data_IF_429531462117
#
_entry.id   IF_429531462117
#
_cell.length_a   1.000
_cell.length_b   1.000
_cell.length_c   1.000
_cell.angle_alpha   90.00
_cell.angle_beta   90.00
_cell.angle_gamma   90.00
#
_symmetry.space_group_name_H-M   'P 1'
#
loop_
_entity.id
_entity.type
_entity.pdbx_description
1 polymer ?
#
# COMPACT_ATOMS: atom_id res chain seq x y z
N UNK A 1 -22.53 -5.79 -15.93
CA UNK A 1 -22.58 -6.59 -14.76
C UNK A 1 -21.35 -7.52 -15.06
N UNK A 2 -20.73 -7.21 -13.83
CA UNK A 2 -19.59 -8.42 -14.05
C UNK A 2 -19.42 -9.57 -13.09
N UNK A 3 -19.10 -11.22 -13.65
CA UNK A 3 -19.24 -12.07 -12.72
C UNK A 3 -18.42 -11.70 -11.64
N UNK A 4 -19.33 -12.35 -10.41
CA UNK A 4 -18.73 -12.26 -8.85
C UNK A 4 -18.02 -14.17 -9.12
N UNK A 5 -17.04 -13.75 -8.05
CA UNK A 5 -16.41 -15.45 -7.60
C UNK A 5 -17.03 -16.06 -6.65
N UNK A 6 -17.42 -17.83 -6.45
CA UNK A 6 -18.09 -18.01 -5.44
C UNK A 6 -17.16 -17.88 -4.47
N UNK A 7 -17.96 -17.36 -3.03
CA UNK A 7 -17.47 -17.20 -1.94
C UNK A 7 -17.18 -18.95 -1.27
N UNK A 8 -16.13 -19.56 -1.00
CA UNK A 8 -15.98 -20.72 -0.25
C UNK A 8 -16.43 -20.40 1.22
N UNK A 9 -16.62 -21.89 1.80
CA UNK A 9 -16.61 -21.90 3.88
C UNK A 9 -15.84 -21.32 4.02
N UNK A 10 -14.89 -20.72 3.65
CA UNK A 10 -14.06 -20.02 4.69
C UNK A 10 -13.90 -18.26 4.40
N UNK A 11 -14.79 -17.82 3.73
CA UNK A 11 -15.43 -16.51 3.35
C UNK A 11 -14.35 -15.86 2.01
N UNK A 12 -13.29 -16.58 1.76
CA UNK A 12 -12.43 -16.32 0.24
C UNK A 12 -13.19 -16.99 -1.08
N UNK A 13 -12.69 -15.96 -2.17
CA UNK A 13 -13.93 -16.09 -3.32
C UNK A 13 -12.65 -17.13 -4.00
N UNK A 14 -13.58 -18.38 -4.48
CA UNK A 14 -13.34 -19.40 -5.21
C UNK A 14 -12.52 -19.13 -6.83
N UNK A 15 -11.21 -18.99 -7.08
CA UNK A 15 -11.27 -19.04 -8.40
C UNK A 15 -11.36 -19.93 -9.55
N UNK A 16 -12.14 -19.02 -9.93
CA UNK A 16 -12.92 -20.46 -11.57
C UNK A 16 -12.30 -19.41 -12.81
N UNK A 17 -11.79 -20.65 -13.71
CA UNK A 17 -11.57 -19.30 -15.33
C UNK A 17 -11.99 -18.87 -15.26
N UNK A 18 -13.53 -18.82 -15.43
CA UNK A 18 -14.70 -18.03 -15.63
C UNK A 18 -14.58 -16.72 -15.03
N UNK A 19 -14.24 -16.71 -13.72
CA UNK A 19 -13.70 -15.50 -12.73
C UNK A 19 -12.70 -14.82 -12.97
N UNK A 20 -11.72 -15.55 -13.17
CA UNK A 20 -10.01 -14.91 -13.46
C UNK A 20 -10.37 -14.24 -14.69
N UNK A 21 -10.94 -14.75 -15.89
CA UNK A 21 -11.32 -14.03 -17.41
C UNK A 21 -11.90 -12.56 -17.06
N UNK A 22 -13.30 -13.08 -16.15
CA UNK A 22 -14.08 -11.68 -15.89
C UNK A 22 -13.60 -10.59 -15.18
N UNK A 23 -12.66 -10.76 -13.90
CA UNK A 23 -11.73 -10.13 -13.65
C UNK A 23 -10.69 -9.42 -14.68
N UNK A 24 -9.99 -10.33 -15.61
CA UNK A 24 -8.99 -9.79 -16.41
C UNK A 24 -10.07 -8.63 -17.52
N UNK A 25 -11.02 -8.68 -18.03
CA UNK A 25 -11.82 -7.91 -18.97
C UNK A 25 -12.12 -6.78 -18.19
N UNK A 26 -12.40 -6.95 -16.72
CA UNK A 26 -12.32 -5.43 -16.05
C UNK A 26 -10.75 -4.92 -16.30
N UNK A 27 -10.02 -5.14 -16.35
CA UNK A 27 -8.63 -5.01 -16.12
C UNK A 27 -8.56 -4.14 -17.67
N UNK A 28 -8.63 -4.98 -18.38
CA UNK A 28 -8.51 -4.75 -19.52
C UNK A 28 -9.05 -3.30 -20.33
N UNK A 29 -10.55 -3.16 -19.74
CA UNK A 29 -11.52 -2.38 -19.91
C UNK A 29 -11.00 -1.02 -19.43
N UNK A 30 -9.95 -1.11 -18.01
CA UNK A 30 -9.77 -0.14 -17.42
C UNK A 30 -10.76 0.52 -16.37
N UNK A 31 -11.61 -0.59 -16.09
CA UNK A 31 -12.53 -0.49 -15.04
C UNK A 31 -12.47 -0.60 -13.33
N UNK A 32 -12.54 0.47 -12.79
CA UNK A 32 -12.19 1.16 -11.49
C UNK A 32 -12.70 -0.25 -10.27
N UNK A 33 -11.83 -1.05 -9.62
CA UNK A 33 -11.40 -1.63 -8.82
C UNK A 33 -11.59 -1.34 -7.86
N UNK A 34 -12.59 -1.35 -6.85
CA UNK A 34 -12.67 -1.20 -5.15
C UNK A 34 -12.02 -2.18 -4.41
N UNK A 35 -11.84 -1.82 -3.33
CA UNK A 35 -10.68 -2.73 -2.39
C UNK A 35 -12.06 -3.87 -1.76
N UNK A 36 -13.18 -3.69 -1.91
CA UNK A 36 -13.96 -4.72 -1.70
C UNK A 36 -14.21 -5.66 -2.65
N UNK A 37 -14.23 -5.65 -3.73
CA UNK A 37 -14.68 -6.40 -5.25
C UNK A 37 -13.26 -7.54 -4.69
N UNK A 38 -14.42 -8.68 -5.31
CA UNK A 38 -13.84 -9.81 -5.20
C UNK A 38 -12.61 -9.97 -7.11
N UNK A 39 -11.23 -10.15 -6.29
CA UNK A 39 -10.52 -10.29 -6.75
C UNK A 39 -10.02 -11.32 -6.57
N UNK A 40 -8.96 -11.83 -7.80
CA UNK A 40 -7.92 -12.98 -7.46
C UNK A 40 -6.99 -12.91 -6.10
N UNK A 41 -6.39 -14.29 -5.70
CA UNK A 41 -5.43 -14.11 -4.57
C UNK A 41 -3.95 -13.13 -4.53
N UNK A 42 -3.76 -13.81 -6.18
CA UNK A 42 -2.92 -13.18 -6.18
C UNK A 42 -2.47 -11.41 -6.79
N UNK A 43 -3.72 -11.01 -7.36
CA UNK A 43 -3.88 -10.10 -7.41
C UNK A 43 -4.03 -8.85 -5.96
N UNK A 44 -4.52 -9.03 -5.20
CA UNK A 44 -4.81 -8.82 -4.26
C UNK A 44 -3.34 -8.76 -3.02
N UNK A 45 -2.78 -10.06 -3.43
CA UNK A 45 -1.55 -10.14 -2.96
C UNK A 45 -0.23 -9.51 -3.27
N UNK A 46 -0.41 -9.22 -4.56
CA UNK A 46 0.44 -8.19 -4.83
C UNK A 46 0.17 -6.92 -4.70
N UNK A 47 -1.29 -5.92 -4.50
CA UNK A 47 -1.21 -4.72 -4.51
C UNK A 47 -0.85 -4.09 -3.20
N UNK A 48 -1.01 -5.47 -2.17
CA UNK A 48 -0.72 -5.66 -0.87
C UNK A 48 0.63 -4.97 -0.75
N UNK A 49 2.03 -6.51 -1.29
CA UNK A 49 3.25 -6.26 -1.62
C UNK A 49 3.50 -4.77 -1.69
N UNK A 50 2.92 -4.04 -2.82
CA UNK A 50 3.33 -2.97 -3.98
C UNK A 50 3.16 -1.70 -3.06
N UNK A 51 1.75 -1.19 -2.20
CA UNK A 51 1.37 -0.53 -1.36
C UNK A 51 2.07 -0.30 -0.30
N UNK A 52 2.22 -1.76 0.38
CA UNK A 52 3.15 -1.98 1.87
C UNK A 52 4.90 -1.42 1.68
N UNK A 53 5.44 -2.27 0.66
CA UNK A 53 6.72 -1.25 0.42
C UNK A 53 7.37 -0.47 -0.05
N UNK A 54 6.15 0.81 -0.81
CA UNK A 54 6.09 2.00 -1.19
C UNK A 54 5.56 2.93 0.40
N UNK A 55 4.86 2.52 1.06
CA UNK A 55 4.64 2.94 2.25
C UNK A 55 5.89 2.86 3.64
N UNK A 56 6.60 1.82 3.55
CA UNK A 56 7.89 1.43 3.66
C UNK A 56 8.98 2.46 3.62
N UNK A 57 9.06 2.30 2.28
CA UNK A 57 9.87 3.70 1.70
C UNK A 57 10.06 5.10 2.18
N UNK A 58 8.39 5.16 2.28
CA UNK A 58 8.43 6.88 2.29
C UNK A 58 8.84 6.92 4.07
N UNK A 59 8.14 6.17 4.79
CA UNK A 59 8.44 5.87 6.52
C UNK A 59 10.01 6.01 6.44
N UNK A 60 10.37 5.59 5.84
CA UNK A 60 12.22 5.19 6.10
C UNK A 60 12.85 6.14 5.52
N UNK A 61 12.40 7.03 4.70
CA UNK A 61 12.61 8.01 3.84
C UNK A 61 12.93 8.96 4.62
N UNK A 62 11.99 9.63 5.29
CA UNK A 62 12.33 10.73 6.63
C UNK A 62 13.17 10.46 7.07
N UNK A 63 13.70 9.67 7.87
CA UNK A 63 15.15 9.36 8.45
C UNK A 63 16.33 10.41 7.73
N UNK A 64 16.69 10.21 6.70
CA UNK A 64 18.15 10.76 6.37
C UNK A 64 17.45 12.16 6.17
N UNK A 65 16.75 13.01 5.35
CA UNK A 65 16.18 13.87 5.60
C UNK A 65 16.06 14.82 6.57
N UNK A 66 15.67 13.77 7.67
CA UNK A 66 15.42 14.30 9.52
C UNK A 66 16.38 15.07 9.76
N UNK A 67 17.36 14.15 9.54
CA UNK A 67 18.93 14.48 9.91
C UNK A 67 19.36 15.93 9.63
N UNK A 68 19.31 15.70 8.35
CA UNK A 68 19.56 17.37 7.92
C UNK A 68 18.61 18.68 8.01
N UNK A 69 17.57 18.50 9.03
CA UNK A 69 16.84 19.70 9.00
C UNK A 69 18.02 20.69 10.19
N UNK A 70 18.27 20.10 10.72
CA UNK A 70 19.62 20.89 11.67
C UNK A 70 20.61 21.26 11.26
N UNK A 71 21.17 20.83 10.46
CA UNK A 71 22.57 21.05 9.31
C UNK A 71 22.30 22.18 8.52
N UNK A 72 20.84 22.12 7.89
CA UNK A 72 20.65 23.08 6.91
C UNK A 72 21.17 24.39 7.43
N UNK A 73 21.86 25.24 5.99
CA UNK A 73 22.68 26.03 6.41
C UNK A 73 21.52 27.88 6.63
N UNK A 74 20.54 27.63 6.55
CA UNK A 74 19.45 28.45 6.71
C UNK A 74 18.25 28.07 7.09
N UNK A 75 17.53 29.02 8.36
CA UNK A 75 16.16 28.78 8.32
C UNK A 75 15.35 28.33 6.97
N UNK A 76 15.33 28.97 6.13
CA UNK A 76 14.82 28.79 4.92
C UNK A 76 14.49 27.67 4.09
N UNK A 77 16.33 26.99 4.65
CA UNK A 77 16.13 25.37 4.20
C UNK A 77 15.76 24.19 4.91
N UNK A 78 15.48 25.18 6.13
CA UNK A 78 15.36 24.44 6.95
C UNK A 78 13.69 23.66 7.45
N UNK A 79 13.02 24.94 6.50
CA UNK A 79 11.89 24.96 6.80
C UNK A 79 10.90 24.13 5.81
N UNK A 80 12.23 24.29 4.73
CA UNK A 80 12.08 23.36 3.21
C UNK A 80 12.05 21.61 3.84
N UNK A 81 13.05 21.23 4.19
CA UNK A 81 13.05 19.95 4.40
C UNK A 81 12.17 19.52 5.67
N UNK A 82 11.92 20.55 6.75
CA UNK A 82 10.85 20.04 7.78
C UNK A 82 9.07 19.89 6.68
N UNK A 83 8.70 20.13 6.04
CA UNK A 83 7.78 20.27 5.05
C UNK A 83 7.54 18.93 4.19
N UNK A 84 9.55 18.92 3.79
CA UNK A 84 9.21 17.78 3.28
C UNK A 84 9.04 16.27 3.51
N UNK A 85 9.55 16.22 4.86
CA UNK A 85 9.70 14.99 5.96
C UNK A 85 8.26 14.73 6.12
N UNK A 86 7.16 15.75 6.85
CA UNK A 86 6.13 16.11 7.05
C UNK A 86 5.17 15.32 5.96
N UNK A 87 5.86 15.66 4.59
CA UNK A 87 5.38 15.03 2.87
C UNK A 87 5.37 13.42 3.10
N UNK A 88 6.77 13.16 3.49
CA UNK A 88 6.58 11.76 3.40
C UNK A 88 6.36 10.78 4.28
N UNK A 89 6.30 11.54 5.59
CA UNK A 89 5.14 10.79 6.85
C UNK A 89 3.52 10.67 5.93
N UNK A 90 3.24 11.91 5.72
CA UNK A 90 1.79 11.64 5.05
C UNK A 90 1.63 10.57 3.99
N UNK A 91 2.55 10.65 3.28
CA UNK A 91 2.31 9.38 2.33
C UNK A 91 2.85 8.51 2.39
N UNK A 92 2.99 7.99 3.61
CA UNK A 92 3.22 6.56 4.11
C UNK A 92 2.07 6.19 4.82
N UNK A 93 1.46 7.27 6.14
CA UNK A 93 0.11 7.46 6.56
C UNK A 93 -0.79 6.68 5.63
N UNK A 94 -1.30 7.51 4.88
CA UNK A 94 -1.74 6.96 3.27
C UNK A 94 -1.67 6.18 2.80
N UNK A 95 -0.77 5.38 2.21
CA UNK A 95 -0.58 4.04 1.90
C UNK A 95 -0.86 3.10 2.66
N UNK A 96 -0.77 3.31 4.05
CA UNK A 96 -0.93 2.50 5.34
C UNK A 96 -2.00 2.16 5.16
N UNK A 97 -3.04 3.13 5.07
CA UNK A 97 -4.43 3.13 5.14
C UNK A 97 -5.48 2.51 3.86
N UNK A 98 -4.62 2.80 2.79
CA UNK A 98 -4.55 2.09 1.62
C UNK A 98 -4.91 0.38 1.60
N UNK A 99 -3.59 0.11 2.42
CA UNK A 99 -3.29 -1.28 2.79
C UNK A 99 -4.49 -2.08 3.39
N UNK A 100 -4.98 -1.17 4.40
CA UNK A 100 -5.84 -1.68 5.30
C UNK A 100 -7.18 -2.25 4.79
N UNK A 101 -7.82 -0.88 3.80
CA UNK A 101 -8.67 -1.58 3.06
C UNK A 101 -8.67 -2.75 2.29
N UNK A 102 -7.38 -3.33 2.10
CA UNK A 102 -6.94 -4.56 1.38
C UNK A 102 -7.06 -5.50 2.25
N UNK A 103 -6.94 -5.16 3.62
CA UNK A 103 -7.08 -6.39 4.91
C UNK A 103 -6.21 -6.74 5.49
N UNK A 104 -4.99 -5.83 5.28
CA UNK A 104 -3.52 -5.86 5.85
C UNK A 104 -3.23 -4.75 7.14
N UNK A 105 -3.54 -4.85 8.46
CA UNK A 105 -3.59 -3.84 9.83
C UNK A 105 -2.28 -2.48 9.32
N UNK A 106 -2.67 -1.28 9.74
CA UNK A 106 -1.23 -0.60 9.75
C UNK A 106 -0.28 -1.27 11.26
N UNK A 107 -1.23 -1.42 12.41
CA UNK A 107 -0.30 -1.89 13.52
C UNK A 107 0.45 -2.99 12.83
N UNK A 108 -0.10 -4.03 11.68
CA UNK A 108 1.11 -5.48 11.65
C UNK A 108 1.88 -4.90 10.24
N UNK A 109 1.90 -3.69 9.82
CA UNK A 109 2.72 -3.39 9.26
C UNK A 109 3.81 -2.79 9.19
N UNK A 110 3.47 -1.60 10.49
CA UNK A 110 4.58 -1.19 11.26
C UNK A 110 5.48 -1.96 12.18
N UNK A 111 4.88 -3.31 12.79
CA UNK A 111 5.55 -4.07 13.65
C UNK A 111 6.48 -4.51 12.74
N UNK A 112 6.07 -5.22 11.31
CA UNK A 112 6.96 -5.94 10.58
C UNK A 112 8.30 -5.05 9.83
N UNK A 113 8.06 -3.67 9.85
CA UNK A 113 8.70 -2.92 9.32
C UNK A 113 9.92 -2.63 10.45
N UNK A 114 9.19 -2.68 12.04
CA UNK A 114 10.60 -2.47 13.05
C UNK A 114 10.66 -3.57 13.61
N UNK A 115 10.41 -4.71 13.24
CA UNK A 115 11.15 -6.07 13.36
C UNK A 115 12.12 -6.25 12.29
N UNK A 116 12.46 -5.25 10.92
CA UNK A 116 13.21 -5.53 10.34
C UNK A 116 12.89 -6.69 9.25
N UNK A 117 11.61 -7.65 9.48
CA UNK A 117 11.11 -8.03 8.27
C UNK A 117 10.23 -7.50 7.14
N UNK A 118 9.74 -6.73 7.35
CA UNK A 118 9.48 -5.86 6.21
C UNK A 118 10.67 -5.64 5.26
N UNK A 119 10.28 -5.63 3.68
CA UNK A 119 10.56 -5.21 2.34
C UNK A 119 10.65 -4.13 2.20
N UNK A 120 11.54 -3.31 1.99
CA UNK A 120 11.05 -1.56 1.35
C UNK A 120 12.41 -1.49 0.18
N UNK A 121 11.61 -0.92 -1.03
CA UNK A 121 12.96 -0.58 -2.11
C UNK A 121 14.43 -1.28 -2.78
#
# INVERSE_FOLDING_TARGET
MYAQGLINADGKTEETPEFLAAFQARIDAEEKIEPNDPMPAGYRKTLIRQIGQHAHSEIVGMLPEGNWITRAPTLRRKAALLAKVQDEGGHGLYLYSAAETLGVSREQMTEELLAGTAKYS
#
